data_IF_536940560309
#
_entry.id   IF_536940560309
#
_cell.length_a   1.000
_cell.length_b   1.000
_cell.length_c   1.000
_cell.angle_alpha   90.00
_cell.angle_beta   90.00
_cell.angle_gamma   90.00
#
_symmetry.space_group_name_H-M   'P 1'
#
loop_
_entity.id
_entity.type
_entity.pdbx_description
1 polymer ?
#
# COMPACT_ATOMS: atom_id res chain seq x y z
N UNK A 1 -14.56 46.54 -7.37
CA UNK A 1 -15.14 46.17 -6.73
C UNK A 1 -16.90 45.51 -7.12
N UNK A 2 -17.17 44.04 -7.72
CA UNK A 2 -18.22 43.43 -8.07
C UNK A 2 -18.88 42.66 -6.75
N UNK A 3 -20.00 43.36 -7.06
CA UNK A 3 -20.92 42.58 -5.88
C UNK A 3 -21.99 41.63 -6.97
N UNK A 4 -21.85 40.52 -6.11
CA UNK A 4 -22.91 38.97 -6.30
C UNK A 4 -23.80 39.11 -5.27
N UNK A 5 -24.71 39.63 -6.25
CA UNK A 5 -26.43 39.56 -5.91
C UNK A 5 -26.74 38.63 -6.94
N UNK A 6 -27.29 37.21 -6.47
CA UNK A 6 -27.42 36.22 -7.20
C UNK A 6 -27.68 34.85 -6.59
N UNK A 7 -28.86 34.80 -6.14
CA UNK A 7 -29.51 33.19 -6.08
C UNK A 7 -28.63 31.87 -5.91
N UNK A 8 -28.81 31.33 -4.91
CA UNK A 8 -28.15 30.01 -4.75
C UNK A 8 -29.11 29.24 -4.97
N UNK A 9 -29.23 28.74 -6.69
CA UNK A 9 -30.03 27.77 -6.63
C UNK A 9 -29.68 26.39 -6.36
N UNK A 10 -30.31 25.43 -5.59
CA UNK A 10 -30.26 24.28 -5.31
C UNK A 10 -29.23 23.61 -6.24
N UNK A 11 -29.25 23.42 -7.37
CA UNK A 11 -28.55 22.80 -8.46
C UNK A 11 -27.19 22.99 -8.14
N UNK A 12 -26.84 24.53 -7.60
CA UNK A 12 -25.38 24.62 -7.96
C UNK A 12 -24.65 23.92 -6.35
N UNK A 13 -25.19 23.58 -5.48
CA UNK A 13 -24.82 22.83 -4.10
C UNK A 13 -24.40 21.36 -4.29
N UNK A 14 -25.04 20.76 -5.49
CA UNK A 14 -24.92 19.48 -5.52
C UNK A 14 -23.49 19.31 -6.92
N UNK A 15 -23.40 20.16 -7.52
CA UNK A 15 -22.33 20.50 -8.37
C UNK A 15 -21.18 20.36 -7.75
N UNK A 16 -20.89 21.22 -6.47
CA UNK A 16 -19.66 21.45 -5.49
C UNK A 16 -19.38 20.23 -5.06
N UNK A 17 -20.33 19.08 -4.44
CA UNK A 17 -19.91 18.00 -3.53
C UNK A 17 -19.95 16.68 -4.24
N UNK A 18 -19.33 17.15 -5.73
CA UNK A 18 -19.19 15.46 -6.61
C UNK A 18 -17.93 16.11 -7.01
N UNK A 19 -17.28 17.13 -6.97
CA UNK A 19 -15.85 17.85 -7.25
C UNK A 19 -14.60 17.47 -5.72
N UNK A 20 -15.07 17.08 -5.31
CA UNK A 20 -14.66 17.01 -3.74
C UNK A 20 -14.40 15.28 -4.05
N UNK A 21 -14.70 14.12 -4.38
CA UNK A 21 -14.21 13.13 -4.33
C UNK A 21 -13.30 12.55 -5.54
N UNK A 22 -12.80 13.12 -5.92
CA UNK A 22 -11.48 13.05 -6.82
C UNK A 22 -10.09 13.63 -6.52
N UNK A 23 -10.06 13.72 -5.33
CA UNK A 23 -8.74 14.56 -4.32
C UNK A 23 -8.11 13.55 -3.23
N UNK A 24 -8.78 11.82 -3.43
CA UNK A 24 -7.76 11.05 -3.25
C UNK A 24 -6.74 10.98 -4.24
N UNK A 25 -5.72 11.09 -3.65
CA UNK A 25 -4.24 11.19 -4.07
C UNK A 25 -3.98 9.38 -4.37
N UNK A 26 -4.90 9.08 -5.06
CA UNK A 26 -4.68 7.26 -5.09
C UNK A 26 -3.19 6.99 -6.18
N UNK A 27 -2.46 7.08 -5.44
CA UNK A 27 -1.30 6.04 -5.69
C UNK A 27 -1.72 4.90 -5.10
N UNK A 28 -1.52 3.74 -5.98
CA UNK A 28 -2.05 2.39 -5.64
C UNK A 28 -0.90 2.07 -4.79
N UNK A 29 -0.87 1.43 -3.71
CA UNK A 29 0.07 1.14 -2.85
C UNK A 29 0.89 0.22 -3.33
N UNK A 30 2.07 0.75 -3.52
CA UNK A 30 3.75 -0.11 -3.51
C UNK A 30 3.95 -1.21 -3.52
N UNK A 31 4.53 -2.31 -4.04
CA UNK A 31 4.81 -3.84 -3.62
C UNK A 31 5.59 -3.81 -2.04
N UNK A 32 6.19 -2.48 -1.85
CA UNK A 32 7.24 -3.13 -0.50
C UNK A 32 6.12 -2.22 0.54
N UNK A 33 4.77 -1.26 -0.03
CA UNK A 33 4.68 -1.20 1.06
C UNK A 33 2.88 -1.98 1.23
N UNK A 34 2.59 -3.08 0.85
CA UNK A 34 1.96 -4.14 0.71
C UNK A 34 2.55 -5.55 1.39
N UNK A 35 3.58 -5.76 1.35
CA UNK A 35 4.67 -6.77 1.92
C UNK A 35 5.32 -6.60 3.23
N UNK A 36 5.38 -4.88 3.44
CA UNK A 36 5.94 -4.69 4.90
C UNK A 36 4.65 -4.90 5.70
N UNK A 37 4.02 -4.15 5.66
CA UNK A 37 2.42 -4.30 6.12
C UNK A 37 2.08 -5.56 6.28
N UNK A 38 2.22 -6.78 5.43
CA UNK A 38 1.86 -8.05 5.89
C UNK A 38 2.87 -8.92 6.70
N UNK A 39 3.97 -8.12 6.63
CA UNK A 39 5.21 -8.78 7.30
C UNK A 39 4.62 -8.41 8.74
N UNK A 40 4.95 -7.00 8.93
CA UNK A 40 4.29 -6.54 10.14
C UNK A 40 2.88 -7.20 11.29
N UNK A 41 1.83 -7.46 10.29
CA UNK A 41 0.86 -7.55 10.84
C UNK A 41 1.16 -9.37 11.25
N UNK A 42 2.12 -10.21 10.42
CA UNK A 42 2.10 -11.62 11.40
C UNK A 42 3.34 -11.16 12.07
N UNK A 43 4.29 -10.74 12.04
CA UNK A 43 5.87 -10.28 13.20
C UNK A 43 5.43 -8.93 13.63
N UNK A 44 4.67 -8.95 14.21
CA UNK A 44 4.85 -7.53 15.08
C UNK A 44 6.06 -7.07 15.63
N UNK A 45 6.98 -7.67 16.43
CA UNK A 45 7.96 -7.19 17.05
C UNK A 45 9.13 -7.23 15.83
N UNK A 46 9.04 -7.21 14.55
CA UNK A 46 9.98 -7.37 13.60
C UNK A 46 10.20 -5.70 12.96
N UNK A 47 10.81 -5.46 12.72
CA UNK A 47 11.30 -3.66 11.88
C UNK A 47 11.65 -4.42 10.43
N UNK A 48 11.08 -3.65 9.46
CA UNK A 48 11.10 -3.94 8.06
C UNK A 48 11.69 -2.30 7.33
N UNK A 49 12.68 -2.33 6.64
CA UNK A 49 13.10 -1.16 5.98
C UNK A 49 12.67 -1.22 5.01
N UNK A 50 12.83 -0.20 3.92
CA UNK A 50 12.39 -0.23 2.30
C UNK A 50 13.56 -0.16 1.92
N UNK A 51 14.24 -0.56 0.63
CA UNK A 51 15.40 -0.61 0.09
C UNK A 51 14.55 -0.49 -1.08
N UNK A 52 15.64 0.20 -2.69
CA UNK A 52 14.96 0.05 -3.90
C UNK A 52 14.96 -1.59 -4.33
N UNK A 53 13.82 -2.32 -5.06
CA UNK A 53 13.54 -3.85 -4.82
C UNK A 53 13.51 -5.04 -4.02
N UNK A 54 13.68 -4.41 -2.36
CA UNK A 54 13.87 -5.11 -1.45
C UNK A 54 13.34 -4.65 0.04
N UNK A 55 12.81 -5.55 0.46
CA UNK A 55 12.68 -5.38 1.98
C UNK A 55 14.12 -5.54 3.01
N UNK A 56 14.26 -4.94 3.92
CA UNK A 56 15.04 -5.71 4.91
C UNK A 56 14.51 -5.97 5.67
N UNK A 57 14.39 -7.04 6.63
CA UNK A 57 13.72 -7.65 7.81
C UNK A 57 14.47 -7.64 9.06
N UNK A 58 14.35 -6.79 10.26
CA UNK A 58 15.34 -7.10 11.38
C UNK A 58 14.52 -8.08 12.61
N UNK A 59 15.17 -9.21 13.05
CA UNK A 59 14.07 -10.13 13.23
C UNK A 59 14.74 -10.46 15.11
N UNK A 60 13.96 -9.87 15.64
CA UNK A 60 14.47 -9.90 17.43
C UNK A 60 16.17 -11.75 17.25
N UNK A 61 16.47 -10.87 17.91
CA UNK A 61 17.65 -12.19 18.40
C UNK A 61 17.99 -13.28 17.00
N UNK A 62 17.95 -12.68 15.91
CA UNK A 62 18.42 -13.51 14.63
C UNK A 62 19.13 -12.45 13.45
N UNK A 63 19.79 -12.76 12.65
CA UNK A 63 20.31 -12.34 11.14
C UNK A 63 18.82 -11.26 10.95
N UNK A 64 19.58 -10.28 9.91
CA UNK A 64 18.78 -9.28 9.60
C UNK A 64 18.49 -10.48 8.04
N UNK A 65 17.10 -10.32 7.03
CA UNK A 65 17.17 -11.21 6.33
C UNK A 65 16.29 -10.07 4.78
N UNK A 66 16.85 -10.12 3.86
CA UNK A 66 16.71 -9.76 2.74
C UNK A 66 15.32 -9.77 1.94
N UNK A 67 14.53 -9.71 1.29
CA UNK A 67 13.09 -10.01 0.80
C UNK A 67 12.83 -9.02 -0.34
N UNK A 68 13.09 -10.06 -1.50
CA UNK A 68 12.99 -9.77 -3.22
C UNK A 68 11.38 -8.90 -3.13
N UNK A 69 11.21 -7.76 -3.20
CA UNK A 69 10.06 -7.53 -3.72
C UNK A 69 9.53 -7.55 -5.21
N UNK A 70 10.36 -7.63 -6.18
CA UNK A 70 10.20 -7.55 -7.61
C UNK A 70 10.05 -9.22 -7.75
N UNK A 71 10.53 -10.52 -7.22
CA UNK A 71 10.14 -11.78 -7.70
C UNK A 71 8.17 -11.82 -6.39
N UNK A 72 8.74 -11.51 -5.91
CA UNK A 72 7.14 -12.24 -4.87
C UNK A 72 6.37 -10.81 -5.97
N UNK A 73 6.34 -9.76 -6.40
CA UNK A 73 4.88 -9.03 -6.89
C UNK A 73 5.07 -9.67 -8.30
N UNK A 74 5.89 -10.42 -9.20
CA UNK A 74 6.20 -11.47 -10.34
C UNK A 74 5.33 -12.21 -10.14
N UNK A 75 4.93 -13.02 -8.82
CA UNK A 75 3.73 -14.17 -8.77
C UNK A 75 2.61 -13.62 -8.64
N UNK A 76 2.81 -12.10 -7.86
CA UNK A 76 0.82 -11.11 -7.39
C UNK A 76 0.67 -11.02 -8.88
N UNK A 77 1.08 -10.72 -9.69
CA UNK A 77 1.02 -10.69 -11.06
C UNK A 77 0.18 -11.65 -11.92
N UNK A 78 0.77 -12.89 -11.48
CA UNK A 78 0.32 -13.92 -12.42
C UNK A 78 -1.29 -14.53 -12.11
N UNK A 79 -2.07 -13.55 -10.39
CA UNK A 79 -2.99 -14.18 -9.79
C UNK A 79 -3.28 -14.06 -8.40
N UNK A 80 -4.19 -14.07 -8.35
CA UNK A 80 -4.23 -14.22 -6.56
C UNK A 80 -4.06 -15.33 -5.90
N UNK A 81 -4.23 -16.43 -6.18
CA UNK A 81 -3.97 -17.70 -5.82
C UNK A 81 -2.41 -17.75 -6.00
N UNK A 82 -1.55 -17.39 -6.57
CA UNK A 82 0.25 -17.62 -6.83
C UNK A 82 0.24 -16.13 -6.12
N UNK A 83 -0.04 -14.90 -5.54
CA UNK A 83 0.37 -13.96 -4.83
C UNK A 83 -0.18 -14.63 -3.35
N UNK A 84 -0.94 -15.09 -2.95
CA UNK A 84 -1.37 -15.64 -1.52
C UNK A 84 -0.22 -16.28 -1.17
N UNK A 85 0.08 -17.86 -2.12
CA UNK A 85 1.21 -18.70 -2.16
C UNK A 85 2.66 -18.06 -2.03
N UNK A 86 2.77 -17.11 -2.50
CA UNK A 86 3.93 -16.09 -2.39
C UNK A 86 4.49 -15.45 -1.36
N UNK A 87 3.25 -14.69 -0.65
CA UNK A 87 3.30 -14.22 0.46
C UNK A 87 3.23 -15.13 2.05
N UNK A 88 2.94 -16.34 1.83
CA UNK A 88 2.97 -16.96 2.47
C UNK A 88 4.60 -17.89 3.10
N UNK A 89 5.43 -18.37 1.38
CA UNK A 89 6.23 -18.62 1.45
C UNK A 89 7.37 -17.54 1.66
N UNK A 90 7.19 -16.16 1.70
CA UNK A 90 7.92 -15.14 2.41
C UNK A 90 7.88 -15.12 3.88
N UNK A 91 6.69 -15.26 4.46
CA UNK A 91 6.55 -15.71 5.72
C UNK A 91 6.80 -15.98 6.50
N UNK A 92 6.66 -17.96 5.77
CA UNK A 92 7.89 -19.02 6.62
C UNK A 92 9.62 -18.62 6.18
N UNK A 93 9.72 -18.02 4.95
CA UNK A 93 10.83 -17.69 5.14
C UNK A 93 12.02 -16.87 6.50
N UNK A 94 10.72 -15.84 6.71
CA UNK A 94 11.39 -14.84 8.07
C UNK A 94 11.16 -15.71 9.48
N UNK A 95 10.51 -16.62 9.71
CA UNK A 95 10.32 -17.47 10.77
C UNK A 95 11.23 -18.14 11.45
#
# INVERSE_FOLDING_TARGET
MLRYDGAVTKAGLFLALVLMLASCDSNPPSWESLLSARIRQEYPAYTVTTAPGKLVVERPGRDSQAVNVDEIAAFCRRGPRDCEYAKDQMLITLR
#
